data_IF_123036395411
#
_entry.id   IF_123036395411
#
_cell.length_a   1.000
_cell.length_b   1.000
_cell.length_c   1.000
_cell.angle_alpha   90.00
_cell.angle_beta   90.00
_cell.angle_gamma   90.00
#
_symmetry.space_group_name_H-M   'P 1'
#
loop_
_entity.id
_entity.type
_entity.pdbx_description
1 polymer ?
#
# COMPACT_ATOMS: atom_id res chain seq x y z
N UNK A 1 13.24 -32.76 -48.94
CA UNK A 1 12.05 -32.01 -48.64
C UNK A 1 11.37 -32.30 -47.02
N UNK A 2 11.22 -31.67 -46.44
CA UNK A 2 11.46 -31.59 -44.80
C UNK A 2 9.99 -30.28 -44.61
N UNK A 3 9.03 -30.88 -44.25
CA UNK A 3 8.08 -29.97 -44.33
C UNK A 3 8.09 -29.53 -42.86
N UNK A 4 7.51 -28.37 -42.73
CA UNK A 4 7.60 -28.25 -41.18
C UNK A 4 5.98 -28.21 -40.39
N UNK A 5 6.26 -28.62 -39.48
CA UNK A 5 5.20 -29.30 -38.92
C UNK A 5 4.18 -27.94 -37.93
N UNK A 6 3.78 -27.07 -38.23
CA UNK A 6 3.08 -25.92 -37.69
C UNK A 6 2.20 -26.77 -36.25
N UNK A 7 2.54 -26.38 -34.78
CA UNK A 7 2.28 -26.07 -33.84
C UNK A 7 0.80 -25.26 -33.71
N UNK A 8 0.02 -25.48 -33.76
CA UNK A 8 -1.19 -24.87 -33.19
C UNK A 8 -1.78 -24.38 -32.02
N UNK A 9 -1.04 -22.86 -31.98
CA UNK A 9 -1.73 -22.34 -30.15
C UNK A 9 -3.01 -22.48 -30.10
N UNK A 10 -3.60 -23.34 -29.33
CA UNK A 10 -4.88 -22.99 -28.92
C UNK A 10 -4.99 -21.93 -28.02
N UNK A 11 -5.47 -20.63 -28.68
CA UNK A 11 -6.34 -19.61 -28.06
C UNK A 11 -7.37 -19.78 -27.49
N UNK A 12 -7.00 -20.04 -26.20
CA UNK A 12 -8.26 -20.27 -25.06
C UNK A 12 -9.60 -19.00 -24.72
N UNK A 13 -10.30 -19.47 -25.38
CA UNK A 13 -11.26 -18.59 -25.61
C UNK A 13 -11.82 -17.97 -23.84
N UNK A 14 -11.44 -16.70 -23.51
CA UNK A 14 -11.68 -16.28 -22.73
C UNK A 14 -13.56 -15.84 -22.53
N UNK A 15 -14.53 -16.47 -21.57
CA UNK A 15 -15.52 -16.30 -21.36
C UNK A 15 -15.59 -15.03 -20.85
N UNK A 16 -15.72 -13.99 -21.50
CA UNK A 16 -16.44 -12.74 -21.68
C UNK A 16 -17.63 -13.03 -20.72
N UNK A 17 -17.28 -13.00 -19.23
CA UNK A 17 -18.28 -13.00 -18.73
C UNK A 17 -18.62 -11.02 -18.59
N UNK A 18 -20.08 -10.94 -18.94
CA UNK A 18 -20.30 -9.54 -18.94
C UNK A 18 -20.82 -9.15 -17.57
N UNK A 19 -20.03 -8.95 -17.20
CA UNK A 19 -19.91 -8.10 -15.65
C UNK A 19 -20.37 -6.60 -16.23
N UNK A 20 -21.87 -6.90 -16.30
CA UNK A 20 -22.67 -5.35 -16.39
C UNK A 20 -21.89 -4.56 -15.01
N UNK A 21 -21.49 -3.49 -14.83
CA UNK A 21 -21.31 -2.76 -14.05
C UNK A 21 -22.78 -2.70 -13.79
N UNK A 22 -22.53 -3.48 -12.77
CA UNK A 22 -24.00 -2.58 -11.82
C UNK A 22 -23.44 -1.30 -11.28
N UNK A 23 -23.66 -0.24 -11.72
CA UNK A 23 -23.41 0.99 -10.89
C UNK A 23 -24.54 0.90 -10.20
N UNK A 24 -23.90 0.48 -8.95
CA UNK A 24 -25.07 0.46 -7.58
C UNK A 24 -24.66 2.04 -6.93
N UNK A 25 -25.36 3.18 -6.80
CA UNK A 25 -25.03 4.04 -6.47
C UNK A 25 -24.18 3.93 -4.93
N UNK A 26 -22.88 4.52 -4.99
CA UNK A 26 -22.46 4.61 -3.79
C UNK A 26 -23.58 4.92 -2.01
N UNK A 27 -23.62 4.23 -1.34
CA UNK A 27 -24.25 3.91 -0.38
C UNK A 27 -23.76 5.76 0.92
N UNK A 28 -22.47 5.70 0.60
CA UNK A 28 -21.40 6.73 1.38
C UNK A 28 -20.27 6.87 0.15
N UNK A 29 -19.83 7.61 0.42
CA UNK A 29 -18.32 8.15 0.08
C UNK A 29 -17.74 9.54 0.91
N UNK A 30 -16.42 9.49 1.20
CA UNK A 30 -15.92 10.36 1.76
C UNK A 30 -13.96 10.41 0.83
N UNK A 31 -13.97 11.30 0.33
CA UNK A 31 -12.91 11.82 -0.68
C UNK A 31 -12.17 12.72 0.27
N UNK A 32 -10.57 12.65 0.04
CA UNK A 32 -9.60 13.60 0.96
C UNK A 32 -8.11 13.65 0.15
N UNK A 33 -8.20 14.91 -0.01
CA UNK A 33 -6.61 15.09 -0.07
C UNK A 33 -6.05 15.57 0.71
N UNK A 34 -4.42 14.78 1.06
CA UNK A 34 -3.57 14.76 1.86
C UNK A 34 -2.26 15.13 1.48
N UNK A 35 -1.65 16.06 2.65
CA UNK A 35 -0.31 16.30 2.08
C UNK A 35 0.63 16.04 3.79
N UNK A 36 1.45 15.16 3.60
CA UNK A 36 2.85 14.57 5.12
C UNK A 36 4.28 15.06 4.22
N UNK A 37 4.81 15.19 5.32
CA UNK A 37 6.13 15.33 5.43
C UNK A 37 6.89 15.18 6.40
N UNK A 38 8.14 14.21 6.20
CA UNK A 38 8.69 13.36 7.41
C UNK A 38 10.38 13.65 6.54
N UNK A 39 11.52 13.57 7.33
CA UNK A 39 12.47 13.73 7.46
C UNK A 39 13.89 12.65 7.39
N UNK A 40 12.71 11.59 7.69
CA UNK A 40 13.65 9.88 8.29
C UNK A 40 13.39 8.82 6.88
N UNK A 41 12.88 9.39 6.02
CA UNK A 41 12.58 7.88 5.03
C UNK A 41 14.02 7.38 4.96
N UNK A 42 13.68 6.04 4.37
CA UNK A 42 15.13 5.72 4.14
C UNK A 42 15.20 4.54 2.61
N UNK A 43 16.06 4.45 2.17
CA UNK A 43 15.48 3.57 0.58
C UNK A 43 16.54 2.12 1.03
N UNK A 44 16.27 1.14 0.61
CA UNK A 44 17.29 -0.16 0.48
C UNK A 44 18.66 0.54 -0.47
N UNK A 45 19.68 0.20 0.08
CA UNK A 45 21.31 0.32 -0.55
C UNK A 45 21.44 1.79 -0.24
N UNK A 46 20.67 2.52 -0.13
CA UNK A 46 21.50 4.05 0.04
C UNK A 46 21.66 4.02 1.20
N UNK A 47 23.02 3.74 1.88
CA UNK A 47 23.78 4.10 3.02
C UNK A 47 24.59 4.94 3.08
N UNK A 48 25.04 5.45 3.89
CA UNK A 48 26.41 5.96 4.38
C UNK A 48 27.63 4.96 4.35
N UNK A 49 28.65 5.28 3.92
CA UNK A 49 30.08 4.17 4.18
C UNK A 49 30.53 3.79 5.35
N UNK A 50 29.84 3.57 6.46
CA UNK A 50 29.63 3.28 7.77
C UNK A 50 28.26 2.03 7.77
N UNK A 51 27.41 1.87 6.58
CA UNK A 51 26.32 0.98 6.40
C UNK A 51 24.96 1.58 7.18
N UNK A 52 25.30 2.45 7.92
CA UNK A 52 24.20 3.41 8.44
C UNK A 52 23.14 4.33 7.17
N UNK A 53 21.96 4.43 7.27
CA UNK A 53 21.24 4.59 6.44
C UNK A 53 21.10 6.22 6.58
N UNK A 54 20.74 6.40 5.02
CA UNK A 54 20.41 7.95 4.67
C UNK A 54 19.17 8.33 4.81
N UNK A 55 18.92 9.67 5.60
CA UNK A 55 17.89 10.07 5.85
C UNK A 55 17.22 10.79 4.69
N UNK A 56 16.39 10.38 4.44
CA UNK A 56 15.67 11.34 2.99
C UNK A 56 14.44 12.08 3.49
N UNK A 57 14.30 13.18 3.17
CA UNK A 57 13.34 14.06 3.38
C UNK A 57 12.37 13.85 2.26
N UNK A 58 11.02 13.49 2.56
CA UNK A 58 9.75 13.49 1.27
C UNK A 58 8.77 14.51 1.51
N UNK A 59 8.06 14.93 0.97
CA UNK A 59 7.03 15.28 0.85
C UNK A 59 5.84 14.33 -0.09
N UNK A 60 4.90 14.11 0.51
CA UNK A 60 3.65 13.00 -0.30
C UNK A 60 2.23 13.74 -0.27
N UNK A 61 1.96 14.00 -1.50
CA UNK A 61 0.59 14.07 -1.59
C UNK A 61 0.05 13.35 -1.81
N UNK A 62 -1.46 12.86 -1.18
CA UNK A 62 -2.18 11.94 -1.82
C UNK A 62 -3.56 11.96 -2.14
N UNK A 63 -4.17 11.30 -2.79
CA UNK A 63 -5.60 11.35 -3.18
C UNK A 63 -6.44 10.32 -2.33
N UNK A 64 -7.48 10.07 -1.71
CA UNK A 64 -8.12 8.98 -0.78
C UNK A 64 -9.17 8.93 -1.18
N UNK A 65 -10.07 7.87 -1.50
CA UNK A 65 -11.24 7.75 -1.56
C UNK A 65 -11.56 6.19 -1.00
N UNK A 66 -12.78 6.22 -0.08
CA UNK A 66 -13.17 5.06 0.21
C UNK A 66 -15.34 5.35 0.05
N UNK A 67 -15.34 3.97 -0.17
CA UNK A 67 -16.84 4.27 -0.92
C UNK A 67 -17.12 3.17 -0.40
N UNK A 68 -18.70 3.40 0.79
CA UNK A 68 -19.11 1.95 0.47
C UNK A 68 -20.19 1.47 -0.08
N UNK A 69 -20.63 0.49 -0.24
CA UNK A 69 -21.48 0.41 -1.33
C UNK A 69 -22.67 -1.26 -0.41
N UNK A 70 -23.89 -1.40 -1.07
CA UNK A 70 -24.53 -2.56 -0.85
C UNK A 70 -23.77 -3.69 0.00
N UNK A 71 -22.94 -3.86 -0.75
CA UNK A 71 -22.24 -5.47 -0.66
C UNK A 71 -20.73 -5.24 0.26
N UNK A 72 -20.37 -4.22 0.16
CA UNK A 72 -19.44 -4.00 0.92
C UNK A 72 -18.55 -2.31 0.58
N UNK A 73 -17.21 -2.53 1.00
CA UNK A 73 -16.51 -1.19 0.31
C UNK A 73 -15.53 -1.36 -0.23
N UNK A 74 -15.45 -0.10 -0.93
CA UNK A 74 -14.03 0.19 -1.83
C UNK A 74 -12.72 1.32 -1.13
N UNK A 75 -11.92 1.02 -1.10
CA UNK A 75 -10.60 1.76 -0.45
C UNK A 75 -9.85 1.90 -1.85
N UNK A 76 -9.46 3.08 -2.56
CA UNK A 76 -8.81 3.70 -3.19
C UNK A 76 -7.94 4.92 -2.59
N UNK A 77 -6.08 4.76 -2.67
CA UNK A 77 -5.50 5.34 -2.60
C UNK A 77 -4.19 5.92 -3.95
N UNK A 78 -3.81 7.18 -3.83
CA UNK A 78 -2.38 7.52 -4.86
C UNK A 78 -1.68 8.62 -4.10
N UNK A 79 -0.76 7.96 -3.90
CA UNK A 79 0.28 8.69 -3.70
C UNK A 79 1.33 9.31 -4.35
N UNK A 80 1.58 10.91 -4.73
CA UNK A 80 3.24 11.39 -5.16
C UNK A 80 3.50 12.04 -4.17
N UNK A 81 5.00 11.42 -4.00
CA UNK A 81 6.10 11.11 -3.44
C UNK A 81 7.02 11.90 -4.45
N UNK A 82 7.48 13.29 -3.36
CA UNK A 82 9.03 14.12 -3.90
C UNK A 82 10.24 13.40 -3.01
N UNK A 83 11.16 13.14 -3.14
CA UNK A 83 12.12 12.55 -2.06
C UNK A 83 12.95 14.27 -2.17
N UNK A 84 14.04 14.41 -1.58
CA UNK A 84 14.91 15.38 -1.57
C UNK A 84 16.02 15.15 -2.30
N UNK A 85 17.22 15.90 -2.50
CA UNK A 85 18.26 15.31 -3.39
C UNK A 85 18.97 14.03 -2.86
N UNK A 86 18.70 13.87 -1.88
CA UNK A 86 19.44 12.17 -1.30
C UNK A 86 19.10 11.23 -2.12
N UNK A 87 18.17 11.09 -2.37
CA UNK A 87 17.50 10.18 -3.12
C UNK A 87 17.00 10.77 -4.90
N UNK A 88 18.35 10.68 -5.41
CA UNK A 88 18.11 11.75 -6.50
C UNK A 88 17.47 10.78 -7.90
N UNK A 89 16.48 11.51 -8.55
CA UNK A 89 16.22 11.45 -9.44
C UNK A 89 17.23 10.94 -11.03
N UNK A 90 16.86 9.61 -11.35
CA UNK A 90 18.23 8.46 -12.13
C UNK A 90 19.19 7.73 -11.49
N UNK A 91 18.99 8.23 -10.27
CA UNK A 91 20.53 8.14 -9.63
C UNK A 91 21.73 9.19 -9.83
N UNK A 92 21.52 10.03 -9.85
CA UNK A 92 22.57 10.86 -10.66
C UNK A 92 22.91 12.04 -9.53
N UNK A 93 23.83 11.70 -8.67
CA UNK A 93 24.02 12.76 -7.58
C UNK A 93 24.17 14.12 -8.36
N UNK A 94 23.59 15.25 -7.46
CA UNK A 94 23.28 16.30 -7.56
C UNK A 94 21.71 16.79 -8.24
N UNK A 95 21.52 15.86 -8.77
CA UNK A 95 20.19 15.76 -9.49
C UNK A 95 18.74 16.11 -8.62
N UNK A 96 17.81 16.67 -8.87
CA UNK A 96 16.77 17.22 -7.90
C UNK A 96 16.32 15.38 -8.09
N UNK A 97 15.05 15.56 -6.16
CA UNK A 97 14.95 14.32 -5.64
C UNK A 97 14.07 13.48 -6.91
N UNK A 98 14.22 12.25 -6.64
CA UNK A 98 13.14 11.32 -7.17
C UNK A 98 11.79 11.74 -7.04
N UNK A 99 10.96 11.42 -7.72
CA UNK A 99 9.43 11.00 -8.15
C UNK A 99 9.09 9.95 -7.93
N UNK A 100 7.98 9.55 -7.05
CA UNK A 100 7.53 7.82 -7.34
C UNK A 100 5.48 8.56 -7.10
N UNK A 101 5.01 7.86 -7.52
CA UNK A 101 3.66 7.25 -7.54
C UNK A 101 3.38 5.74 -7.42
N UNK A 102 2.54 5.93 -6.04
CA UNK A 102 2.17 4.77 -5.25
C UNK A 102 0.60 4.55 -5.90
N UNK A 103 -0.09 3.83 -5.76
CA UNK A 103 -1.18 3.76 -6.03
C UNK A 103 -2.24 2.69 -5.77
N UNK A 104 -2.95 2.36 -4.43
CA UNK A 104 -3.69 1.40 -4.18
C UNK A 104 -4.90 1.54 -4.09
N UNK A 105 -5.76 -0.17 -4.55
CA UNK A 105 -6.81 -0.40 -4.75
C UNK A 105 -7.11 -1.61 -4.02
N UNK A 106 -8.27 -1.48 -2.93
CA UNK A 106 -9.50 -2.46 -2.69
C UNK A 106 -10.39 -2.21 -2.56
N UNK A 107 -11.06 -3.51 -2.90
CA UNK A 107 -12.30 -3.77 -2.47
C UNK A 107 -12.35 -5.13 -1.45
N UNK A 108 -13.24 -4.89 -0.59
CA UNK A 108 -13.61 -5.81 -0.05
C UNK A 108 -15.33 -6.49 0.43
N UNK A 109 -15.78 -7.15 -0.28
CA UNK A 109 -17.08 -7.64 -0.21
C UNK A 109 -17.41 -8.41 1.17
N UNK A 110 -18.16 -8.22 1.46
CA UNK A 110 -18.86 -8.27 2.89
C UNK A 110 -19.91 -9.85 2.22
N UNK A 111 -19.33 -11.06 2.98
CA UNK A 111 -20.43 -12.21 2.86
C UNK A 111 -21.69 -12.19 3.66
N UNK A 112 -21.75 -11.79 4.81
CA UNK A 112 -23.03 -11.57 5.17
C UNK A 112 -24.11 -10.82 4.29
N UNK A 113 -23.57 -9.93 4.27
CA UNK A 113 -24.84 -9.29 2.90
C UNK A 113 -24.66 -9.13 1.89
N UNK A 114 -24.11 -10.47 1.10
CA UNK A 114 -24.18 -11.23 -0.31
C UNK A 114 -25.05 -12.34 -0.07
N UNK A 115 -24.91 -13.11 1.13
CA UNK A 115 -25.88 -14.22 1.18
C UNK A 115 -26.65 -14.09 2.04
N UNK A 116 -26.88 -12.78 3.06
CA UNK A 116 -28.20 -12.12 4.27
C UNK A 116 -28.13 -12.84 4.85
N UNK A 117 -27.30 -13.96 4.90
CA UNK A 117 -26.42 -14.51 6.79
C UNK A 117 -26.32 -13.48 7.43
N UNK A 118 -26.28 -13.69 8.99
CA UNK A 118 -26.15 -13.07 10.08
C UNK A 118 -23.91 -14.05 9.87
N UNK A 119 -23.11 -13.41 9.88
CA UNK A 119 -21.69 -14.24 10.17
C UNK A 119 -21.35 -13.47 11.25
N UNK A 120 -21.99 -12.80 12.20
CA UNK A 120 -21.25 -12.48 13.40
C UNK A 120 -21.55 -13.31 14.83
N UNK A 121 -19.90 -13.30 15.07
CA UNK A 121 -19.62 -13.90 16.04
C UNK A 121 -18.58 -13.08 17.14
N UNK A 122 -18.80 -13.03 18.47
CA UNK A 122 -18.09 -12.14 19.46
C UNK A 122 -18.04 -10.84 18.85
N UNK A 123 -16.51 -10.94 18.94
CA UNK A 123 -16.04 -9.87 18.16
C UNK A 123 -15.77 -9.36 16.85
N UNK A 124 -16.56 -10.30 16.36
CA UNK A 124 -16.35 -10.44 14.56
C UNK A 124 -18.18 -9.66 14.42
N UNK A 125 -17.73 -8.86 13.87
CA UNK A 125 -19.46 -8.50 13.21
C UNK A 125 -19.34 -8.92 11.68
N UNK A 126 -18.44 -9.49 11.42
CA UNK A 126 -19.02 -9.89 9.59
C UNK A 126 -17.02 -10.69 9.28
N UNK A 127 -17.59 -11.16 8.36
CA UNK A 127 -16.39 -11.96 7.38
C UNK A 127 -17.15 -11.54 5.61
N UNK A 128 -15.21 -11.07 4.99
CA UNK A 128 -15.66 -10.99 3.73
C UNK A 128 -14.03 -11.36 3.06
N UNK A 129 -14.22 -10.69 1.79
CA UNK A 129 -12.67 -11.50 1.14
C UNK A 129 -13.06 -10.03 0.15
N UNK A 130 -11.66 -9.79 0.51
CA UNK A 130 -10.73 -8.27 0.13
C UNK A 130 -10.24 -8.78 -1.37
N UNK A 131 -10.10 -7.69 -2.32
CA UNK A 131 -9.45 -8.51 -3.22
C UNK A 131 -8.82 -6.85 -3.78
N UNK A 132 -8.08 -7.12 -4.80
CA UNK A 132 -7.22 -5.30 -5.33
C UNK A 132 -5.91 -5.68 -5.81
N UNK A 133 -5.37 -4.04 -5.72
CA UNK A 133 -4.14 -4.50 -6.65
C UNK A 133 -3.41 -3.25 -6.02
N UNK A 134 -2.03 -3.37 -6.44
CA UNK A 134 -1.61 -1.95 -6.34
C UNK A 134 -0.37 -1.70 -7.62
N UNK A 135 -0.40 -0.34 -7.61
CA UNK A 135 0.83 0.22 -8.69
C UNK A 135 1.91 0.91 -8.05
N UNK A 136 3.21 0.67 -8.90
CA UNK A 136 4.07 1.55 -8.52
C UNK A 136 4.99 2.42 -9.54
N UNK A 137 5.44 3.24 -9.16
CA UNK A 137 6.51 4.00 -10.37
C UNK A 137 7.66 4.67 -10.12
N UNK A 138 8.70 4.66 -9.71
CA UNK A 138 9.59 5.53 -9.15
C UNK A 138 10.74 6.16 -10.32
N UNK A 139 10.81 7.42 -10.58
CA UNK A 139 12.47 7.46 -11.22
C UNK A 139 13.90 8.01 -10.77
N UNK A 140 14.11 7.16 -9.36
CA UNK A 140 15.35 6.44 -9.16
C UNK A 140 16.65 6.02 -9.96
N UNK A 141 17.74 5.49 -9.54
CA UNK A 141 18.16 4.90 -10.23
C UNK A 141 17.65 3.55 -10.36
N UNK A 142 16.99 3.16 -10.03
CA UNK A 142 16.23 1.66 -9.72
C UNK A 142 15.12 1.44 -10.32
N UNK A 143 14.70 2.70 -10.53
CA UNK A 143 13.40 2.72 -11.47
C UNK A 143 12.17 1.91 -11.38
N UNK A 144 11.74 1.86 -9.82
CA UNK A 144 10.74 0.22 -9.88
C UNK A 144 9.64 0.49 -10.89
N UNK A 145 9.08 -0.85 -11.27
CA UNK A 145 7.48 -0.33 -11.54
C UNK A 145 7.10 -1.87 -11.68
N UNK A 146 6.40 -1.86 -9.77
CA UNK A 146 5.87 -2.77 -9.18
C UNK A 146 4.25 -2.88 -10.01
N UNK A 147 4.13 -4.14 -9.71
CA UNK A 147 2.64 -4.40 -9.75
C UNK A 147 2.19 -5.72 -8.97
N UNK A 148 1.29 -5.47 -8.66
CA UNK A 148 0.92 -6.63 -7.58
C UNK A 148 -0.67 -6.56 -7.27
N UNK A 149 -1.06 -7.95 -7.31
CA UNK A 149 -2.62 -8.44 -7.15
C UNK A 149 -2.51 -9.37 -5.96
N UNK A 150 -3.66 -8.62 -5.41
CA UNK A 150 -3.67 -9.59 -3.79
C UNK A 150 -5.50 -9.99 -3.97
N UNK A 151 -5.41 -10.86 -3.16
CA UNK A 151 -7.30 -11.43 -3.22
C UNK A 151 -6.45 -12.30 -1.40
N UNK A 152 -7.53 -12.16 -0.62
CA UNK A 152 -7.88 -13.44 0.68
C UNK A 152 -9.11 -12.65 1.30
N UNK A 153 -9.63 -13.72 2.46
CA UNK A 153 -10.23 -13.88 3.37
C UNK A 153 -10.07 -12.27 4.25
N UNK A 154 -10.94 -12.08 4.87
CA UNK A 154 -11.29 -10.85 6.08
C UNK A 154 -11.89 -10.84 6.85
N UNK A 155 -11.61 -10.71 7.84
CA UNK A 155 -12.48 -10.39 9.35
C UNK A 155 -12.64 -8.78 9.72
N UNK A 156 -13.96 -8.51 9.86
CA UNK A 156 -14.69 -7.26 10.03
C UNK A 156 -14.83 -7.41 11.64
N UNK A 157 -14.23 -6.40 12.72
CA UNK A 157 -14.39 -6.83 13.89
C UNK A 157 -15.23 -5.27 14.16
N UNK A 158 -16.19 -5.59 15.23
CA UNK A 158 -16.85 -4.24 16.17
C UNK A 158 -15.66 -3.75 16.79
N UNK A 159 -15.65 -2.19 16.41
CA UNK A 159 -15.49 -1.33 17.06
C UNK A 159 -16.01 0.15 16.64
N UNK A 160 -15.49 1.20 17.19
CA UNK A 160 -15.58 2.63 16.91
C UNK A 160 -15.34 2.72 15.74
N UNK A 161 -15.89 2.56 14.46
CA UNK A 161 -15.48 3.04 13.05
C UNK A 161 -14.85 1.40 12.78
N UNK A 162 -13.70 0.76 11.95
CA UNK A 162 -13.32 -0.06 11.59
C UNK A 162 -12.17 -0.72 12.10
N UNK A 163 -11.87 -1.95 11.99
CA UNK A 163 -10.97 -2.67 11.89
C UNK A 163 -11.14 -4.17 11.49
N UNK A 164 -10.21 -4.24 10.14
CA UNK A 164 -10.20 -4.93 9.36
C UNK A 164 -8.98 -6.19 9.71
N UNK A 165 -9.06 -7.83 9.80
CA UNK A 165 -7.84 -8.38 9.70
C UNK A 165 -8.09 -8.93 8.51
N UNK A 166 -6.64 -9.48 7.66
CA UNK A 166 -6.99 -9.57 6.11
C UNK A 166 -6.13 -10.81 6.28
N UNK A 167 -6.03 -12.01 5.41
CA UNK A 167 -5.12 -13.30 5.17
C UNK A 167 -5.02 -12.95 3.55
N UNK A 168 -3.78 -12.62 2.77
CA UNK A 168 -4.16 -11.94 1.64
C UNK A 168 -2.91 -12.80 0.90
N UNK A 169 -2.85 -13.58 -0.14
CA UNK A 169 -2.23 -13.94 -1.14
C UNK A 169 -2.07 -12.72 -1.90
N UNK A 170 -0.75 -12.69 -2.30
CA UNK A 170 -0.24 -11.44 -3.32
C UNK A 170 0.86 -12.28 -4.65
N UNK A 171 0.53 -11.73 -5.82
CA UNK A 171 1.01 -11.64 -6.78
C UNK A 171 1.57 -10.38 -7.08
N UNK A 172 3.13 -10.63 -7.23
CA UNK A 172 3.73 -9.22 -7.32
C UNK A 172 4.67 -9.71 -8.53
N UNK A 173 4.68 -8.36 -9.06
CA UNK A 173 6.06 -8.27 -10.13
C UNK A 173 6.82 -7.06 -10.41
N UNK A 174 8.13 -7.08 -10.64
CA UNK A 174 8.72 -5.45 -11.04
C UNK A 174 9.34 -5.74 -12.18
N UNK A 175 9.88 -4.15 -12.32
CA UNK A 175 10.10 -4.02 -14.10
C UNK A 175 11.17 -3.11 -13.91
N UNK A 176 12.22 -3.24 -12.73
CA UNK A 176 13.41 -2.00 -12.70
C UNK A 176 14.04 -1.84 -14.22
N UNK A 177 14.88 -0.31 -13.66
CA UNK A 177 15.76 -0.20 -15.25
C UNK A 177 17.04 -1.07 -15.43
N UNK A 178 17.61 -1.90 -14.45
CA UNK A 178 18.70 -3.00 -14.85
C UNK A 178 18.36 -4.17 -15.10
N UNK A 179 17.04 -4.53 -15.16
CA UNK A 179 16.58 -5.94 -15.62
C UNK A 179 15.76 -5.28 -17.21
N UNK A 180 15.61 -6.42 -18.21
CA UNK A 180 15.53 -6.25 -19.19
C UNK A 180 13.90 -6.81 -19.48
N UNK A 181 13.16 -7.78 -18.74
CA UNK A 181 12.06 -8.36 -18.73
C UNK A 181 11.26 -7.77 -17.22
N UNK A 182 10.18 -8.04 -17.38
CA UNK A 182 9.43 -7.86 -15.73
C UNK A 182 9.74 -9.32 -14.92
N UNK A 183 10.06 -9.11 -13.66
CA UNK A 183 10.31 -10.13 -13.25
C UNK A 183 8.98 -10.82 -12.27
N UNK A 184 8.84 -11.40 -11.80
CA UNK A 184 7.50 -12.32 -11.27
C UNK A 184 8.25 -13.03 -10.24
N UNK A 185 7.87 -12.41 -8.77
CA UNK A 185 8.05 -12.83 -7.22
C UNK A 185 7.05 -14.11 -7.17
N UNK A 186 7.50 -15.32 -6.25
CA UNK A 186 6.85 -16.50 -5.94
C UNK A 186 5.45 -15.87 -5.04
N UNK A 187 4.13 -16.45 -5.50
CA UNK A 187 3.56 -15.43 -4.96
C UNK A 187 3.79 -15.99 -3.19
N UNK A 188 3.16 -14.86 -2.69
CA UNK A 188 3.58 -14.76 -1.02
C UNK A 188 2.01 -14.46 0.34
N UNK A 189 2.23 -14.60 0.92
CA UNK A 189 1.32 -13.84 2.02
C UNK A 189 1.38 -12.76 2.81
N UNK A 190 0.26 -12.25 3.55
CA UNK A 190 0.43 -11.14 3.68
C UNK A 190 -0.83 -11.19 5.09
N UNK A 191 -0.43 -10.80 6.34
CA UNK A 191 -1.52 -10.52 7.04
C UNK A 191 -1.70 -9.39 7.41
N UNK A 192 -2.42 -8.39 7.63
CA UNK A 192 -2.97 -7.28 7.46
C UNK A 192 -3.67 -7.25 8.34
N UNK A 193 -3.75 -5.60 8.76
CA UNK A 193 -4.38 -5.05 9.79
C UNK A 193 -4.53 -3.52 8.96
N UNK A 194 -6.22 -3.07 9.09
CA UNK A 194 -6.10 -1.77 8.54
C UNK A 194 -7.68 -1.10 9.68
N UNK A 195 -7.26 -0.06 9.71
CA UNK A 195 -8.48 0.49 11.04
C UNK A 195 -8.60 2.11 11.00
N UNK A 196 -9.46 2.64 11.20
CA UNK A 196 -9.87 4.16 10.88
C UNK A 196 -10.81 4.11 12.75
N UNK A 197 -10.29 4.38 13.80
CA UNK A 197 -11.13 4.80 14.83
C UNK A 197 -11.10 5.82 15.64
N UNK A 198 -12.51 6.48 15.90
CA UNK A 198 -12.62 7.58 16.57
C UNK A 198 -12.65 7.29 17.80
N UNK A 199 -11.70 8.27 18.82
CA UNK A 199 -11.26 8.04 20.41
C UNK A 199 -12.25 8.71 21.08
N UNK A 200 -13.42 8.02 21.57
CA UNK A 200 -14.39 8.36 22.49
C UNK A 200 -15.18 9.69 21.95
N UNK A 201 -15.55 10.44 22.49
CA UNK A 201 -15.96 11.56 22.11
C UNK A 201 -15.10 13.10 21.67
N UNK A 202 -13.81 12.72 21.64
CA UNK A 202 -12.89 13.37 21.51
C UNK A 202 -13.13 13.75 19.81
N UNK A 203 -12.28 14.87 19.16
CA UNK A 203 -12.43 15.71 17.96
C UNK A 203 -11.22 14.89 17.39
N UNK A 204 -11.09 13.10 18.06
CA UNK A 204 -9.60 12.36 17.41
C UNK A 204 -9.90 11.44 16.91
N UNK A 205 -9.06 10.97 16.08
CA UNK A 205 -8.70 9.29 15.22
C UNK A 205 -7.58 8.86 14.99
N UNK A 206 -7.83 7.67 15.46
CA UNK A 206 -6.79 6.95 14.88
C UNK A 206 -6.69 6.34 13.81
N UNK A 207 -5.72 6.09 12.85
CA UNK A 207 -5.76 5.27 11.64
C UNK A 207 -4.18 5.06 11.03
N UNK A 208 -4.82 4.25 10.41
CA UNK A 208 -3.53 3.25 9.49
C UNK A 208 -3.98 2.18 9.31
N UNK A 209 -2.78 1.56 8.81
CA UNK A 209 -2.57 -0.40 8.60
C UNK A 209 -1.14 -1.11 9.44
N UNK A 210 -1.14 -2.24 9.57
CA UNK A 210 0.06 -2.83 9.62
C UNK A 210 -0.20 -4.26 8.84
N UNK A 211 0.91 -4.57 8.03
CA UNK A 211 1.32 -5.99 7.43
C UNK A 211 2.22 -6.22 7.85
N UNK A 212 2.29 -8.08 7.95
CA UNK A 212 3.26 -8.80 7.98
C UNK A 212 3.02 -9.83 6.71
N UNK A 213 4.47 -9.31 5.69
CA UNK A 213 4.41 -10.11 4.70
C UNK A 213 5.71 -11.24 4.23
N UNK A 214 5.33 -12.62 4.04
CA UNK A 214 5.96 -13.44 3.89
C UNK A 214 7.44 -13.06 2.80
N UNK A 215 8.57 -14.20 3.05
CA UNK A 215 9.14 -14.22 1.90
C UNK A 215 8.52 -14.37 0.61
N UNK A 216 8.96 -13.31 -0.56
CA UNK A 216 8.59 -13.53 -2.21
C UNK A 216 9.59 -14.49 -2.65
N UNK A 217 10.54 -15.33 -2.05
CA UNK A 217 11.34 -16.03 -2.94
C UNK A 217 12.88 -14.99 -3.16
N UNK A 218 12.89 -15.41 -4.35
CA UNK A 218 14.24 -14.47 -4.96
C UNK A 218 13.78 -13.30 -5.83
N UNK A 219 14.69 -12.40 -5.33
CA UNK A 219 14.45 -11.12 -5.63
C UNK A 219 15.26 -10.91 -7.78
N UNK A 220 15.10 -10.28 -8.33
CA UNK A 220 15.53 -10.16 -9.84
C UNK A 220 16.90 -10.02 -9.92
N UNK A 221 17.39 -10.37 -9.22
CA UNK A 221 19.22 -10.27 -8.80
C UNK A 221 19.39 -11.50 -8.35
N UNK A 222 18.78 -12.82 -7.98
CA UNK A 222 18.98 -13.67 -7.49
C UNK A 222 18.94 -13.92 -5.95
N UNK A 223 18.94 -12.34 -4.74
CA UNK A 223 19.20 -12.68 -3.83
C UNK A 223 17.71 -13.37 -3.40
N UNK A 224 18.01 -13.89 -1.89
CA UNK A 224 16.72 -14.50 -1.15
C UNK A 224 15.72 -12.84 -0.36
N UNK A 225 14.96 -13.37 -0.61
CA UNK A 225 13.82 -12.14 0.10
C UNK A 225 14.00 -12.49 1.69
N UNK A 226 13.42 -11.45 2.44
CA UNK A 226 13.17 -11.21 3.59
C UNK A 226 11.58 -11.22 3.93
N UNK A 227 11.26 -11.76 5.18
CA UNK A 227 9.81 -11.56 5.32
C UNK A 227 9.50 -9.71 5.83
N UNK A 228 8.99 -9.12 5.58
CA UNK A 228 8.66 -7.86 5.90
C UNK A 228 7.74 -7.49 6.88
N UNK A 229 7.94 -6.17 7.42
CA UNK A 229 6.94 -5.42 8.40
C UNK A 229 7.00 -4.24 7.50
N UNK A 230 5.23 -3.76 8.06
CA UNK A 230 5.21 -2.40 7.12
C UNK A 230 4.37 -1.83 8.17
N UNK A 231 4.47 -0.64 8.78
CA UNK A 231 2.93 -0.21 9.64
C UNK A 231 3.03 1.43 9.27
N UNK A 232 1.68 1.97 8.99
CA UNK A 232 1.92 3.31 9.24
C UNK A 232 0.27 3.75 9.93
N UNK A 233 0.70 4.49 10.70
CA UNK A 233 -0.22 5.27 11.27
C UNK A 233 -0.40 6.69 11.76
N UNK A 234 -1.29 7.23 11.45
CA UNK A 234 -1.94 8.36 11.83
C UNK A 234 -2.78 8.63 13.36
N UNK A 235 -2.35 9.98 14.01
CA UNK A 235 -3.13 10.69 15.07
C UNK A 235 -3.70 11.98 14.61
N UNK A 236 -5.52 11.82 14.25
CA UNK A 236 -5.44 13.38 13.37
C UNK A 236 -6.75 13.97 14.32
N UNK A 237 -6.14 15.15 14.33
CA UNK A 237 -7.41 16.08 14.93
C UNK A 237 -7.86 16.79 14.13
N UNK A 238 -9.79 16.69 14.65
CA UNK A 238 -10.46 17.49 13.61
C UNK A 238 -10.52 18.44 14.14
N UNK A 239 -9.73 19.37 13.16
CA UNK A 239 -9.35 20.99 13.55
C UNK A 239 -10.35 21.89 12.45
N UNK A 240 -11.42 21.37 11.71
CA UNK A 240 -12.33 21.91 10.87
C UNK A 240 -13.26 21.72 12.10
N UNK A 241 -13.77 21.02 12.75
CA UNK A 241 -14.84 20.73 14.07
C UNK A 241 -14.61 21.99 14.93
N UNK A 242 -13.44 21.93 15.17
CA UNK A 242 -12.83 22.85 16.47
C UNK A 242 -13.18 24.40 15.64
N UNK A 243 -12.81 25.02 14.70
CA UNK A 243 -12.97 26.18 14.16
C UNK A 243 -14.20 26.24 12.91
N UNK A 244 -15.80 25.70 13.77
CA UNK A 244 -16.93 26.08 13.84
C UNK A 244 -17.18 25.13 12.19
N UNK A 245 -16.37 24.43 11.51
CA UNK A 245 -16.48 23.84 10.02
C UNK A 245 -17.26 23.20 9.71
N UNK A 246 -17.58 22.14 9.03
CA UNK A 246 -18.08 21.25 9.09
C UNK A 246 -17.05 19.97 9.12
N UNK A 247 -17.87 18.81 10.05
CA UNK A 247 -17.26 17.94 11.01
C UNK A 247 -15.69 17.31 9.90
N UNK A 248 -15.02 16.57 9.78
CA UNK A 248 -13.96 16.09 9.28
C UNK A 248 -13.65 16.55 7.81
N UNK A 249 -14.05 18.08 7.88
CA UNK A 249 -13.61 18.78 6.71
C UNK A 249 -12.20 19.11 6.57
N UNK A 250 -11.54 19.51 7.72
CA UNK A 250 -9.78 19.74 7.98
C UNK A 250 -9.61 19.10 8.71
N UNK A 251 -8.62 17.62 8.69
CA UNK A 251 -7.69 16.97 9.98
C UNK A 251 -6.30 17.85 9.78
N UNK A 252 -5.55 17.47 11.12
CA UNK A 252 -4.40 17.84 10.99
C UNK A 252 -3.71 16.69 12.28
N UNK A 253 -2.64 16.04 12.36
CA UNK A 253 -2.12 15.65 12.70
C UNK A 253 -0.45 15.06 12.36
N UNK A 254 -0.35 13.95 12.93
CA UNK A 254 0.96 13.14 13.03
C UNK A 254 0.95 11.97 12.49
N UNK A 255 1.59 11.33 11.96
CA UNK A 255 2.19 9.76 11.18
C UNK A 255 3.04 9.67 11.38
N UNK A 256 3.10 8.22 11.53
CA UNK A 256 4.52 7.53 11.62
C UNK A 256 4.84 6.14 10.82
N UNK A 257 5.84 6.29 10.19
CA UNK A 257 5.35 4.73 9.18
C UNK A 257 6.92 4.14 9.78
N UNK A 258 7.05 3.10 10.08
CA UNK A 258 8.01 2.07 10.25
C UNK A 258 8.08 0.70 9.59
N UNK A 259 9.05 0.39 8.39
CA UNK A 259 9.19 -0.55 7.54
C UNK A 259 10.33 -1.06 7.88
N UNK A 260 10.24 -2.23 8.34
CA UNK A 260 11.76 -3.29 8.46
C UNK A 260 11.62 -4.19 7.01
N UNK A 261 12.66 -4.53 6.48
CA UNK A 261 13.20 -5.33 4.96
C UNK A 261 12.30 -4.78 3.96
N UNK A 262 12.14 -3.56 3.91
CA UNK A 262 11.79 -2.58 2.66
C UNK A 262 12.08 -3.50 1.82
N UNK A 263 10.58 -3.88 0.83
CA UNK A 263 10.28 -4.64 -0.32
C UNK A 263 10.80 -5.98 -0.19
N UNK A 264 10.76 -6.62 0.63
CA UNK A 264 12.13 -7.78 0.98
C UNK A 264 13.42 -7.91 1.29
N UNK A 265 14.07 -6.65 1.07
CA UNK A 265 15.64 -6.44 1.07
C UNK A 265 15.86 -6.71 2.73
N UNK A 266 16.12 -7.57 2.60
CA UNK A 266 17.15 -8.00 4.03
C UNK A 266 17.81 -6.64 4.88
N UNK A 267 17.53 -6.24 5.79
CA UNK A 267 18.50 -5.40 6.72
C UNK A 267 19.68 -5.69 7.48
N UNK A 268 20.71 -6.00 6.71
CA UNK A 268 22.04 -6.37 7.00
C UNK A 268 23.31 -5.73 6.29
N UNK A 269 24.35 -5.55 7.12
CA UNK A 269 25.44 -4.65 6.80
C UNK A 269 26.39 -6.10 6.06
N UNK A 270 26.79 -5.40 5.03
CA UNK A 270 27.66 -5.76 3.59
C UNK A 270 27.94 -5.78 2.44
N UNK A 271 29.04 -5.91 1.62
CA UNK A 271 29.11 -5.97 0.58
C UNK A 271 27.52 -6.55 -0.14
N UNK A 272 27.14 -5.53 -1.16
CA UNK A 272 25.78 -5.63 -1.54
C UNK A 272 24.35 -6.30 -1.07
N UNK A 273 24.40 -5.99 0.33
CA UNK A 273 23.18 -6.22 1.34
C UNK A 273 22.74 -4.84 1.53
N UNK A 274 21.55 -4.46 1.75
CA UNK A 274 20.71 -3.48 1.48
C UNK A 274 20.68 -2.43 2.89
N UNK A 275 21.71 -2.88 3.80
CA UNK A 275 22.13 -2.10 4.76
C UNK A 275 20.84 -1.84 6.00
N UNK A 276 21.29 -0.66 6.48
CA UNK A 276 20.24 -0.16 7.27
C UNK A 276 19.17 0.71 6.81
N UNK A 277 19.27 1.31 5.41
CA UNK A 277 18.40 1.36 4.41
C UNK A 277 17.42 0.76 4.40
N UNK A 278 17.02 -0.36 4.43
CA UNK A 278 15.80 -1.23 4.34
C UNK A 278 15.15 -1.25 5.31
N UNK A 279 15.75 -0.16 6.82
CA UNK A 279 14.57 0.06 7.55
C UNK A 279 14.27 1.63 7.68
N UNK A 280 12.70 1.83 7.66
CA UNK A 280 12.54 3.22 7.69
C UNK A 280 11.99 3.35 8.99
N UNK A 281 11.73 4.97 10.11
CA UNK A 281 11.01 4.76 10.66
C UNK A 281 10.94 6.13 10.90
N UNK A 282 9.66 6.87 10.28
CA UNK A 282 9.75 7.92 10.08
C UNK A 282 8.27 8.74 10.49
N UNK A 283 8.76 9.72 11.44
CA UNK A 283 7.50 10.32 12.02
C UNK A 283 7.20 11.71 10.80
N UNK A 284 6.14 11.88 10.93
CA UNK A 284 5.93 12.78 10.15
C UNK A 284 4.54 13.85 10.49
N UNK A 285 4.37 15.20 10.06
CA UNK A 285 3.32 15.79 9.97
C UNK A 285 1.96 15.27 8.90
N UNK A 286 1.18 15.79 9.20
CA UNK A 286 0.12 15.43 8.09
C UNK A 286 -1.02 16.54 8.05
N UNK A 287 -2.06 16.87 6.96
CA UNK A 287 -3.25 17.89 7.03
C UNK A 287 -3.96 17.30 5.85
N UNK A 288 -4.93 17.25 6.22
CA UNK A 288 -5.91 16.43 5.17
C UNK A 288 -7.17 17.48 5.11
N UNK A 289 -7.96 17.33 3.64
CA UNK A 289 -9.23 17.73 3.65
C UNK A 289 -10.14 16.70 2.72
N UNK A 290 -11.18 16.91 3.76
CA UNK A 290 -12.13 16.11 2.69
C UNK A 290 -13.21 16.69 2.04
N UNK A 291 -13.97 16.36 1.02
CA UNK A 291 -14.64 17.03 0.26
C UNK A 291 -15.85 16.24 -0.04
#
# INVERSE_FOLDING_TARGET
MNTPTRTAVAIGAFASLAITPLVQAADWSDTALSVRYGTQFAEPYDNHADGSRVDIAKTIVALTNVTGYKYGSTFINVDFLQSDGKDPGGGVAGHPGAQEVYGVFRTTVDLGKVTGASLKMGPIRGVGVTAGFDLNTKNDGYASKKRMAVVGPTLMLEVPGFLNLSALLFDESNAPQAIARRYHYKNHAAFEADWGIGIGELPLSFNGYAQWITAKGEDEFGAQTAPESHIDMDLMLDAGSLAGLSKKTWLVGVEYEYWHNKFGNKTATGPFLAGDGATASTPMVRVEYHF
#
